data_IF_584297283422
#
_entry.id   IF_584297283422
#
_cell.length_a   1.000
_cell.length_b   1.000
_cell.length_c   1.000
_cell.angle_alpha   90.00
_cell.angle_beta   90.00
_cell.angle_gamma   90.00
#
_symmetry.space_group_name_H-M   'P 1'
#
loop_
_entity.id
_entity.type
_entity.pdbx_description
1 polymer ?
#
# COMPACT_ATOMS: atom_id res chain seq x y z
N UNK A 1 -55.70 -30.13 63.38
CA UNK A 1 -54.87 -31.67 63.21
C UNK A 1 -54.01 -32.23 61.91
N UNK A 2 -53.09 -32.12 62.57
CA UNK A 2 -51.73 -33.03 61.75
C UNK A 2 -51.66 -33.09 60.42
N UNK A 3 -50.79 -33.23 59.67
CA UNK A 3 -49.48 -33.17 60.17
C UNK A 3 -48.29 -32.89 59.00
N UNK A 4 -47.21 -32.45 59.14
CA UNK A 4 -45.87 -33.28 58.69
C UNK A 4 -45.70 -33.16 57.12
N UNK A 5 -44.52 -32.42 56.54
CA UNK A 5 -43.31 -33.22 56.52
C UNK A 5 -42.61 -33.21 54.09
N UNK A 6 -41.79 -32.20 54.71
CA UNK A 6 -40.81 -32.03 53.23
C UNK A 6 -41.06 -31.76 51.93
N UNK A 7 -40.12 -31.40 50.67
CA UNK A 7 -39.04 -30.73 51.34
C UNK A 7 -38.79 -29.75 49.85
N UNK A 8 -37.91 -29.25 49.34
CA UNK A 8 -37.25 -28.32 48.42
C UNK A 8 -37.69 -26.86 47.96
N UNK A 9 -36.91 -25.98 48.27
CA UNK A 9 -37.31 -24.27 47.70
C UNK A 9 -35.86 -24.52 47.14
N UNK A 10 -35.78 -24.60 45.96
CA UNK A 10 -34.48 -24.24 44.91
C UNK A 10 -34.24 -22.82 45.09
N UNK A 11 -32.80 -22.92 45.50
CA UNK A 11 -32.18 -21.35 45.54
C UNK A 11 -31.66 -20.87 44.07
N UNK A 12 -31.95 -19.74 43.79
CA UNK A 12 -31.51 -19.26 42.71
C UNK A 12 -30.17 -18.23 42.81
N UNK A 13 -29.31 -19.22 41.76
CA UNK A 13 -28.10 -18.64 42.43
C UNK A 13 -27.52 -17.25 41.45
N UNK A 14 -27.46 -16.30 41.80
CA UNK A 14 -27.24 -14.93 40.76
C UNK A 14 -25.64 -15.00 40.62
N UNK A 15 -24.97 -15.90 39.38
CA UNK A 15 -23.79 -15.83 39.18
C UNK A 15 -23.37 -14.21 38.63
N UNK A 16 -22.34 -13.63 39.59
CA UNK A 16 -21.71 -12.32 39.18
C UNK A 16 -20.79 -12.92 38.21
N UNK A 17 -21.14 -12.34 37.00
CA UNK A 17 -19.64 -12.27 35.82
C UNK A 17 -18.65 -11.43 36.07
N UNK A 18 -17.68 -11.83 36.90
CA UNK A 18 -16.52 -11.13 36.63
C UNK A 18 -16.01 -10.74 35.07
N UNK A 19 -16.24 -9.42 34.49
CA UNK A 19 -15.65 -8.96 33.35
C UNK A 19 -13.88 -9.44 34.12
N UNK A 20 -13.20 -10.15 33.43
CA UNK A 20 -11.72 -10.06 33.24
C UNK A 20 -10.94 -9.20 32.17
N UNK A 21 -10.86 -7.63 32.86
CA UNK A 21 -10.30 -6.61 32.00
C UNK A 21 -8.91 -7.68 31.50
N UNK A 22 -9.02 -7.90 30.06
CA UNK A 22 -7.87 -8.36 29.84
C UNK A 22 -6.83 -6.80 28.98
N UNK A 23 -6.47 -6.64 30.30
CA UNK A 23 -5.21 -5.67 30.13
C UNK A 23 -3.82 -6.38 29.71
N UNK A 24 -3.53 -6.44 28.16
CA UNK A 24 -2.26 -7.06 27.87
C UNK A 24 -1.41 -5.68 28.26
N UNK A 25 -0.59 -6.16 28.54
CA UNK A 25 0.79 -5.29 28.74
C UNK A 25 1.36 -5.21 27.65
N UNK A 26 1.75 -4.17 27.28
CA UNK A 26 2.72 -3.41 26.32
C UNK A 26 4.02 -4.47 26.71
N UNK A 27 4.39 -5.05 25.97
CA UNK A 27 5.70 -5.92 25.72
C UNK A 27 6.32 -5.27 25.77
N UNK A 28 7.49 -5.02 26.28
CA UNK A 28 8.55 -3.77 26.62
C UNK A 28 9.41 -4.17 25.17
N UNK A 29 9.77 -3.51 24.62
CA UNK A 29 10.43 -3.22 23.34
C UNK A 29 11.99 -3.61 23.73
N UNK A 30 13.02 -4.27 22.68
CA UNK A 30 14.18 -5.09 22.94
C UNK A 30 15.73 -3.52 22.32
N UNK A 31 16.67 -3.40 23.31
CA UNK A 31 17.46 -2.54 22.84
C UNK A 31 17.87 -1.99 21.29
N UNK A 32 17.68 -3.43 20.89
CA UNK A 32 17.84 -3.18 19.56
C UNK A 32 16.32 -2.01 18.63
N UNK A 33 15.05 -2.58 18.77
CA UNK A 33 13.52 -1.53 18.91
C UNK A 33 13.54 -0.27 19.35
N UNK A 34 14.43 -0.11 20.08
CA UNK A 34 14.48 1.32 21.31
C UNK A 34 15.46 1.93 20.85
N UNK A 35 16.55 1.58 20.00
CA UNK A 35 17.65 1.84 18.95
C UNK A 35 17.08 2.39 17.47
N UNK A 36 16.12 1.55 16.96
CA UNK A 36 15.52 1.89 16.25
C UNK A 36 14.22 3.18 16.26
N UNK A 37 13.86 2.51 17.28
CA UNK A 37 12.80 3.75 17.43
C UNK A 37 12.89 4.96 17.43
N UNK A 38 14.47 5.42 18.14
CA UNK A 38 15.15 6.68 18.48
C UNK A 38 15.50 7.40 17.70
N UNK A 39 16.29 6.45 16.86
CA UNK A 39 17.14 6.81 15.24
C UNK A 39 15.54 7.37 13.99
N UNK A 40 14.57 6.82 14.24
CA UNK A 40 13.24 6.87 13.39
C UNK A 40 12.59 8.24 13.94
N UNK A 41 12.42 8.29 15.18
CA UNK A 41 11.75 9.89 15.71
C UNK A 41 12.70 10.62 15.71
N UNK A 42 14.18 10.65 15.69
CA UNK A 42 15.26 11.76 15.22
C UNK A 42 15.05 12.19 13.99
N UNK A 43 15.24 11.22 12.81
CA UNK A 43 15.36 11.61 11.68
C UNK A 43 13.73 12.63 11.18
N UNK A 44 12.73 11.80 11.78
CA UNK A 44 11.09 12.20 11.36
C UNK A 44 11.04 13.69 11.91
N UNK A 45 11.84 14.31 12.85
CA UNK A 45 11.73 15.61 13.75
C UNK A 45 13.29 16.66 13.27
N UNK A 46 14.05 15.86 12.78
CA UNK A 46 15.17 16.29 12.31
C UNK A 46 15.22 18.03 12.20
N UNK A 47 13.99 18.50 11.26
CA UNK A 47 13.66 19.49 10.18
C UNK A 47 13.53 20.40 10.98
N UNK A 48 12.37 20.15 12.08
CA UNK A 48 11.27 20.79 12.84
C UNK A 48 12.53 21.73 14.22
N UNK A 49 13.57 21.29 14.36
CA UNK A 49 13.89 21.72 15.63
C UNK A 49 15.22 23.11 15.19
N UNK A 50 14.95 23.66 13.75
CA UNK A 50 15.26 24.48 12.92
C UNK A 50 14.68 25.94 12.60
N UNK A 51 13.44 25.75 13.00
CA UNK A 51 12.29 26.62 12.78
C UNK A 51 12.32 27.39 13.89
N UNK A 52 12.74 27.73 15.21
CA UNK A 52 12.29 28.29 16.22
C UNK A 52 13.37 29.47 16.48
N UNK A 53 13.70 30.09 15.24
CA UNK A 53 14.18 31.88 15.58
C UNK A 53 13.24 32.88 14.95
N UNK A 54 12.72 33.49 15.67
CA UNK A 54 12.23 34.72 15.94
C UNK A 54 10.74 35.11 14.93
N UNK A 55 9.46 35.24 15.50
CA UNK A 55 8.82 36.48 15.80
C UNK A 55 7.65 36.43 16.69
N UNK A 56 7.85 37.28 17.38
CA UNK A 56 6.84 37.15 18.28
C UNK A 56 5.75 37.98 17.64
N UNK A 57 4.77 37.48 17.15
CA UNK A 57 3.81 37.91 17.35
C UNK A 57 2.55 37.26 17.90
N UNK A 58 2.10 38.30 19.12
CA UNK A 58 1.10 38.21 20.41
C UNK A 58 -0.50 38.41 19.63
N UNK A 59 -0.97 36.85 18.97
CA UNK A 59 -2.32 36.82 18.93
C UNK A 59 -2.85 35.64 19.00
N UNK A 60 -2.72 34.96 20.55
CA UNK A 60 -3.88 34.49 20.55
C UNK A 60 -4.44 32.81 20.05
N UNK A 61 -3.73 32.20 20.16
CA UNK A 61 -3.80 30.57 19.98
C UNK A 61 -3.21 29.53 21.01
N UNK A 62 -3.39 29.89 22.41
CA UNK A 62 -2.71 29.56 23.43
C UNK A 62 -3.38 28.17 23.57
N UNK A 63 -4.18 27.27 22.53
CA UNK A 63 -5.33 26.50 22.96
C UNK A 63 -5.45 25.40 21.92
N UNK A 64 -4.14 25.00 21.65
CA UNK A 64 -4.17 23.51 20.89
C UNK A 64 -2.87 22.60 21.50
N UNK A 65 -2.34 23.09 22.23
CA UNK A 65 -0.63 22.96 22.34
C UNK A 65 -0.46 21.77 23.99
N UNK A 66 -1.79 21.57 23.87
CA UNK A 66 -1.76 20.51 25.70
C UNK A 66 -2.72 19.10 25.23
N UNK A 67 -2.95 18.98 24.35
CA UNK A 67 -2.89 17.42 23.60
C UNK A 67 -1.41 16.49 24.11
N UNK A 68 -1.38 15.86 25.08
CA UNK A 68 -0.51 15.06 25.69
C UNK A 68 -0.59 14.08 23.86
N UNK A 69 1.15 14.39 23.42
CA UNK A 69 1.75 14.15 22.24
C UNK A 69 1.94 12.66 22.19
N UNK A 70 1.17 12.11 21.61
CA UNK A 70 1.37 10.92 21.24
C UNK A 70 2.18 10.35 20.71
N UNK A 71 3.67 10.12 20.77
CA UNK A 71 4.92 9.46 20.92
C UNK A 71 4.62 9.20 19.55
N UNK A 72 3.76 8.28 19.00
CA UNK A 72 3.67 7.25 17.96
C UNK A 72 3.51 8.15 16.41
N UNK A 73 4.74 7.60 15.65
CA UNK A 73 5.06 8.67 14.80
C UNK A 73 4.05 7.54 13.75
N UNK A 74 3.48 7.91 12.59
CA UNK A 74 2.56 7.60 11.98
C UNK A 74 3.28 7.52 10.43
N UNK A 75 3.16 6.34 9.60
CA UNK A 75 3.80 6.22 8.84
C UNK A 75 3.07 5.53 7.66
N UNK A 76 2.59 6.17 6.47
CA UNK A 76 2.16 5.37 5.49
C UNK A 76 3.22 5.13 4.17
N UNK A 77 3.45 3.90 3.83
CA UNK A 77 4.25 3.60 2.80
C UNK A 77 4.26 2.78 1.87
N UNK A 78 2.99 2.70 1.43
CA UNK A 78 2.25 2.03 0.31
C UNK A 78 0.92 3.05 -0.21
N UNK A 79 1.42 4.19 -1.32
CA UNK A 79 -0.06 4.59 -1.40
C UNK A 79 0.20 5.06 -3.27
N UNK A 80 -0.75 5.16 -3.53
CA UNK A 80 -0.96 5.48 -5.03
C UNK A 80 -1.52 6.91 -5.38
N UNK A 81 -1.16 7.53 -6.14
CA UNK A 81 -1.65 8.98 -6.88
C UNK A 81 -2.77 8.59 -8.10
N UNK A 82 -3.31 9.42 -8.64
CA UNK A 82 -3.60 9.82 -10.40
C UNK A 82 -2.66 9.74 -11.36
N UNK A 83 -1.36 9.25 -11.23
CA UNK A 83 0.37 8.42 -11.98
C UNK A 83 0.25 7.43 -12.37
N UNK A 84 -0.33 6.67 -11.69
CA UNK A 84 -0.97 5.38 -11.63
C UNK A 84 -2.42 4.92 -11.57
N UNK A 85 -3.12 4.38 -10.55
CA UNK A 85 -4.19 3.81 -10.39
C UNK A 85 -5.37 4.73 -9.23
N UNK A 86 -4.45 5.58 -8.34
CA UNK A 86 -4.93 6.29 -7.42
C UNK A 86 -6.05 7.17 -7.97
N UNK A 87 -6.84 8.00 -7.28
CA UNK A 87 -7.86 8.66 -7.50
C UNK A 87 -7.11 9.87 -7.30
N UNK A 88 -6.10 10.49 -6.06
CA UNK A 88 -6.28 11.74 -5.86
C UNK A 88 -4.88 11.89 -6.43
N UNK A 89 -4.37 13.69 -7.11
CA UNK A 89 -3.14 13.72 -7.45
C UNK A 89 -2.33 13.70 -5.84
N UNK A 90 -0.44 13.81 -6.20
CA UNK A 90 0.12 13.37 -5.70
C UNK A 90 0.07 14.98 -4.46
N UNK A 91 -0.44 16.02 -5.13
CA UNK A 91 -0.43 17.24 -4.03
C UNK A 91 -1.52 16.43 -2.68
N UNK A 92 -2.96 16.35 -3.52
CA UNK A 92 -3.74 16.05 -2.06
C UNK A 92 -3.93 14.60 -1.53
N UNK A 93 -3.08 13.60 -1.93
CA UNK A 93 -2.67 12.66 -1.40
C UNK A 93 -1.98 13.17 -0.64
N UNK A 94 -0.82 13.59 -0.07
CA UNK A 94 -0.02 14.38 0.57
C UNK A 94 -1.07 15.25 1.80
N UNK A 95 -2.03 15.81 1.20
CA UNK A 95 -2.83 17.18 1.61
C UNK A 95 -3.58 15.83 3.05
N UNK A 96 -4.53 15.05 2.04
CA UNK A 96 -5.47 14.04 2.83
C UNK A 96 -4.43 12.73 3.87
N UNK A 97 -3.47 12.83 3.85
CA UNK A 97 -2.15 11.91 4.71
C UNK A 97 -2.06 12.80 6.06
N UNK A 98 -1.72 14.15 5.73
CA UNK A 98 -1.40 15.07 6.69
C UNK A 98 -2.22 15.00 7.82
N UNK A 99 -4.00 14.96 7.07
CA UNK A 99 -5.29 15.49 7.44
C UNK A 99 -5.19 14.42 8.58
N UNK A 100 -4.70 13.17 8.35
CA UNK A 100 -4.69 12.00 9.21
C UNK A 100 -3.74 11.78 10.29
N UNK A 101 -3.03 12.50 10.17
CA UNK A 101 -1.54 12.68 11.31
C UNK A 101 -0.60 11.62 11.17
N UNK A 102 -0.24 11.35 9.47
CA UNK A 102 0.89 11.27 9.29
C UNK A 102 1.89 11.85 8.80
N UNK A 103 3.28 11.65 9.04
CA UNK A 103 3.98 12.10 8.96
C UNK A 103 5.11 12.47 8.00
N UNK A 104 5.55 10.55 7.64
CA UNK A 104 6.16 10.10 6.73
C UNK A 104 5.31 9.63 5.80
N UNK A 105 5.40 9.49 4.12
CA UNK A 105 4.54 9.32 3.15
C UNK A 105 5.09 8.56 2.02
N UNK A 106 5.60 7.18 1.84
CA UNK A 106 5.74 6.97 0.40
C UNK A 106 4.84 6.95 -0.36
N UNK A 107 5.71 7.56 -1.75
CA UNK A 107 4.52 7.48 -2.98
C UNK A 107 5.21 6.10 -4.14
N UNK A 108 4.08 5.58 -3.95
CA UNK A 108 5.05 4.27 -4.45
C UNK A 108 3.91 3.89 -5.94
N UNK A 109 3.54 4.84 -6.82
CA UNK A 109 2.60 4.70 -7.93
C UNK A 109 3.07 3.26 -8.97
N UNK A 110 2.50 2.84 -9.47
CA UNK A 110 2.57 1.39 -10.21
C UNK A 110 3.50 1.92 -11.25
N UNK A 111 4.93 1.52 -11.46
CA UNK A 111 5.35 1.56 -12.32
C UNK A 111 5.88 2.81 -12.98
N UNK A 112 5.95 3.86 -11.95
CA UNK A 112 6.20 5.22 -12.36
C UNK A 112 6.63 6.13 -11.23
N UNK A 113 7.72 6.68 -10.86
CA UNK A 113 7.72 7.74 -10.01
C UNK A 113 7.80 9.21 -10.31
N UNK A 114 6.93 9.57 -11.60
CA UNK A 114 6.80 10.97 -12.34
C UNK A 114 5.67 11.56 -11.04
N UNK A 115 5.59 11.01 -10.04
CA UNK A 115 4.43 12.09 -8.89
C UNK A 115 5.63 12.61 -7.98
N UNK A 116 6.45 12.13 -7.93
CA UNK A 116 7.52 12.48 -6.75
C UNK A 116 7.85 13.62 -6.57
N UNK A 117 8.14 14.65 -7.69
CA UNK A 117 8.53 15.68 -7.22
C UNK A 117 6.90 16.94 -6.50
N UNK A 118 6.10 16.70 -7.04
CA UNK A 118 4.54 17.10 -6.87
C UNK A 118 4.49 16.92 -5.33
N UNK A 119 4.97 15.69 -4.76
CA UNK A 119 4.62 15.05 -3.60
C UNK A 119 5.09 15.53 -2.56
N UNK A 120 6.79 16.00 -2.56
CA UNK A 120 7.98 16.17 -1.86
C UNK A 120 7.31 17.64 -2.15
N UNK A 121 7.30 18.56 -3.29
CA UNK A 121 6.97 19.90 -2.94
C UNK A 121 5.63 20.42 -1.91
N UNK A 122 4.60 19.74 -2.25
CA UNK A 122 3.36 19.66 -0.97
C UNK A 122 3.86 19.17 0.40
N UNK A 123 4.53 18.07 0.49
CA UNK A 123 4.99 17.60 1.83
C UNK A 123 5.75 18.75 2.65
N UNK A 124 6.44 19.74 2.20
CA UNK A 124 7.09 20.61 2.39
C UNK A 124 6.56 21.42 3.21
N UNK A 125 5.64 22.14 2.60
CA UNK A 125 4.46 22.95 3.28
C UNK A 125 3.55 22.40 4.81
N UNK A 126 3.52 20.81 4.86
CA UNK A 126 3.10 20.32 6.14
C UNK A 126 4.63 20.00 7.07
N UNK A 127 5.22 19.85 6.54
CA UNK A 127 6.36 19.53 7.38
C UNK A 127 6.29 18.06 7.10
N UNK A 128 6.43 17.23 6.53
CA UNK A 128 5.96 15.89 6.26
C UNK A 128 7.01 15.41 5.51
N UNK A 129 7.73 14.01 5.22
CA UNK A 129 8.29 13.29 4.87
C UNK A 129 8.21 12.50 4.04
N UNK A 130 8.71 12.81 2.52
CA UNK A 130 8.66 11.69 1.41
C UNK A 130 9.52 10.81 1.05
N UNK A 131 9.29 9.93 1.13
CA UNK A 131 9.82 8.49 0.96
C UNK A 131 9.68 8.14 -0.93
N UNK A 132 10.86 8.56 -1.74
CA UNK A 132 10.36 8.22 -3.15
C UNK A 132 10.41 6.99 -2.98
N UNK A 133 9.33 6.55 -3.88
CA UNK A 133 9.50 4.88 -3.91
C UNK A 133 8.59 4.62 -5.07
N UNK A 134 8.44 3.17 -5.34
CA UNK A 134 7.44 2.95 -7.21
C UNK A 134 7.21 1.40 -6.32
N UNK A 135 5.45 1.16 -6.92
CA UNK A 135 5.74 -0.52 -7.02
C UNK A 135 5.42 -0.41 -8.46
N UNK A 136 6.96 -1.94 -8.48
CA UNK A 136 7.22 -2.46 -9.69
C UNK A 136 5.88 -3.29 -9.92
N UNK A 137 5.15 -3.83 -10.94
CA UNK A 137 4.94 -4.89 -11.77
C UNK A 137 5.30 -5.81 -12.29
N UNK A 138 5.82 -7.32 -11.37
CA UNK A 138 6.65 -8.01 -12.04
C UNK A 138 5.20 -9.45 -12.00
N UNK A 139 6.58 -10.41 -12.39
CA UNK A 139 5.61 -11.89 -12.40
C UNK A 139 6.60 -12.96 -11.91
N UNK A 140 6.35 -13.74 -10.76
CA UNK A 140 7.62 -14.92 -10.52
C UNK A 140 7.09 -16.48 -11.16
N UNK A 141 8.09 -16.78 -11.43
CA UNK A 141 8.02 -18.28 -12.15
C UNK A 141 8.48 -19.13 -10.89
N UNK A 142 7.71 -20.22 -10.65
CA UNK A 142 8.45 -20.89 -9.56
C UNK A 142 8.78 -22.52 -10.40
N UNK A 143 9.92 -22.69 -10.02
CA UNK A 143 10.78 -23.77 -10.73
C UNK A 143 9.86 -25.15 -11.01
N UNK A 144 9.68 -25.42 -12.13
CA UNK A 144 9.08 -26.71 -12.00
C UNK A 144 7.36 -26.47 -12.34
N UNK A 145 6.90 -25.46 -12.34
CA UNK A 145 6.00 -24.55 -12.56
C UNK A 145 5.41 -24.07 -14.09
N UNK A 146 4.55 -24.47 -14.66
CA UNK A 146 4.49 -23.11 -15.98
C UNK A 146 3.66 -22.08 -15.51
N UNK A 147 3.38 -21.87 -14.54
CA UNK A 147 2.31 -20.87 -14.16
C UNK A 147 3.18 -19.96 -13.61
N UNK A 148 2.86 -18.59 -14.08
CA UNK A 148 3.26 -17.19 -13.83
C UNK A 148 2.22 -16.78 -12.65
N UNK A 149 3.34 -16.17 -11.61
CA UNK A 149 2.18 -15.27 -10.39
C UNK A 149 2.52 -14.21 -10.71
N UNK A 150 1.30 -13.06 -10.61
CA UNK A 150 1.78 -11.74 -10.71
C UNK A 150 2.30 -11.21 -8.87
N UNK A 151 3.40 -11.11 -8.87
CA UNK A 151 4.00 -10.33 -7.77
C UNK A 151 4.11 -8.61 -7.81
N UNK A 152 4.11 -8.33 -6.74
CA UNK A 152 4.44 -6.86 -7.02
C UNK A 152 6.31 -6.47 -5.75
N UNK A 153 6.72 -5.90 -6.47
CA UNK A 153 7.81 -5.33 -5.94
C UNK A 153 7.70 -3.63 -5.73
N UNK A 154 8.26 -3.50 -4.28
CA UNK A 154 8.32 -1.64 -3.63
C UNK A 154 9.90 -1.59 -4.08
N UNK A 155 9.75 -0.72 -4.48
CA UNK A 155 11.45 0.15 -3.81
C UNK A 155 11.33 1.16 -3.56
N UNK A 156 11.85 2.06 -2.70
CA UNK A 156 11.92 2.85 -1.64
C UNK A 156 13.54 3.16 -1.86
N UNK A 157 13.59 4.54 -1.75
CA UNK A 157 14.85 5.24 -2.19
C UNK A 157 15.04 6.43 -1.33
N UNK A 158 16.24 6.92 -1.43
CA UNK A 158 16.34 7.69 -0.10
C UNK A 158 16.20 9.10 -0.88
N UNK A 159 15.73 10.42 0.05
CA UNK A 159 15.62 11.77 -0.50
C UNK A 159 16.34 12.28 -1.71
N UNK A 160 17.53 11.88 -2.37
CA UNK A 160 18.44 12.08 -3.15
C UNK A 160 17.70 11.41 -4.55
N UNK A 161 16.89 10.00 -4.25
CA UNK A 161 16.61 9.41 -5.53
C UNK A 161 17.36 8.02 -5.66
N UNK A 162 16.72 7.19 -6.64
CA UNK A 162 17.96 6.42 -7.69
C UNK A 162 19.42 6.97 -8.22
N UNK A 163 20.53 5.93 -7.44
CA UNK A 163 21.51 6.65 -8.01
C UNK A 163 21.97 5.94 -9.59
N UNK A 164 20.90 5.84 -10.46
CA UNK A 164 20.89 5.49 -12.11
C UNK A 164 19.58 5.26 -12.02
N UNK A 165 18.54 6.79 -12.47
CA UNK A 165 17.85 6.88 -12.56
C UNK A 165 16.98 6.59 -14.02
N UNK A 166 18.03 7.15 -14.94
CA UNK A 166 17.77 6.25 -16.20
C UNK A 166 17.56 5.13 -16.41
N UNK A 167 18.32 4.35 -15.96
CA UNK A 167 18.20 2.76 -15.99
C UNK A 167 17.01 2.65 -15.59
N UNK A 168 16.59 3.01 -14.43
CA UNK A 168 15.31 2.47 -13.47
C UNK A 168 14.10 3.07 -14.62
N UNK A 169 14.45 4.57 -14.91
CA UNK A 169 13.17 4.80 -15.91
C UNK A 169 13.12 4.16 -17.19
N UNK A 170 13.74 4.12 -17.95
CA UNK A 170 13.71 3.11 -18.96
C UNK A 170 12.93 1.51 -19.09
N UNK A 171 13.48 0.59 -17.37
CA UNK A 171 12.88 -0.26 -17.32
C UNK A 171 11.66 0.06 -16.98
N UNK A 172 10.70 1.15 -16.11
CA UNK A 172 9.77 1.45 -15.68
C UNK A 172 9.00 1.58 -16.75
N UNK A 173 9.36 2.15 -18.26
CA UNK A 173 8.94 2.79 -19.46
C UNK A 173 8.40 1.29 -19.79
N UNK A 174 9.38 0.48 -20.44
CA UNK A 174 9.20 -0.80 -21.27
C UNK A 174 7.47 -1.43 -19.94
N UNK A 175 7.84 -1.26 -18.79
CA UNK A 175 6.10 -2.49 -18.32
C UNK A 175 5.27 -1.68 -18.88
N UNK A 176 5.34 0.30 -18.70
CA UNK A 176 3.92 0.50 -18.75
C UNK A 176 3.63 0.71 -20.13
N UNK A 177 4.38 0.14 -21.12
CA UNK A 177 4.25 0.14 -22.65
C UNK A 177 3.40 -1.40 -22.68
N UNK A 178 3.67 -2.14 -21.97
CA UNK A 178 3.34 -3.72 -22.02
C UNK A 178 1.91 -3.70 -20.99
N UNK A 179 1.64 -2.51 -20.44
CA UNK A 179 0.39 -2.43 -19.85
C UNK A 179 -0.34 -1.38 -20.71
N UNK A 180 -0.29 -0.72 -22.05
CA UNK A 180 -1.18 -0.35 -23.16
C UNK A 180 -1.53 -1.49 -23.42
N UNK A 181 -0.54 -2.43 -24.38
CA UNK A 181 -1.21 -3.47 -25.32
C UNK A 181 -1.99 -4.37 -24.74
N UNK A 182 -1.58 -4.84 -22.98
CA UNK A 182 -2.92 -5.52 -22.08
C UNK A 182 -3.96 -4.70 -22.24
N UNK A 183 -3.98 -3.57 -21.76
CA UNK A 183 -5.63 -3.20 -21.67
C UNK A 183 -6.27 -3.01 -23.05
N UNK A 184 -5.65 -2.93 -23.71
CA UNK A 184 -6.29 -3.13 -25.58
C UNK A 184 -6.97 -4.54 -25.21
N UNK A 185 -6.24 -5.30 -25.00
CA UNK A 185 -6.04 -6.98 -25.21
C UNK A 185 -7.53 -7.18 -24.54
N UNK A 186 -7.16 -6.74 -23.05
CA UNK A 186 -8.27 -6.71 -22.06
C UNK A 186 -9.93 -6.13 -22.61
N UNK A 187 -9.88 -5.19 -22.97
CA UNK A 187 -11.16 -4.40 -23.79
C UNK A 187 -11.66 -5.62 -24.85
N UNK A 188 -10.81 -5.54 -26.13
CA UNK A 188 -11.15 -6.96 -27.09
C UNK A 188 -11.84 -8.34 -26.50
N UNK A 189 -10.95 -8.65 -25.23
CA UNK A 189 -11.65 -9.82 -25.15
C UNK A 189 -13.20 -9.39 -23.94
N UNK A 190 -13.25 -7.83 -23.53
CA UNK A 190 -14.78 -8.28 -23.01
C UNK A 190 -15.41 -7.49 -24.11
N UNK A 191 -15.72 -7.19 -25.26
CA UNK A 191 -16.12 -6.75 -26.49
C UNK A 191 -16.69 -7.90 -27.02
N UNK A 192 -15.51 -9.32 -26.88
CA UNK A 192 -16.01 -10.95 -26.95
C UNK A 192 -17.35 -11.43 -26.32
N UNK A 193 -17.16 -10.99 -25.19
CA UNK A 193 -17.80 -11.32 -24.18
C UNK A 193 -19.20 -10.55 -24.19
N UNK A 194 -19.38 -9.73 -25.09
CA UNK A 194 -21.14 -8.69 -25.41
C UNK A 194 -20.98 -7.58 -24.05
N UNK A 195 -19.39 -7.36 -23.53
CA UNK A 195 -19.68 -6.15 -22.75
C UNK A 195 -18.67 -5.16 -23.44
N UNK A 196 -19.15 -4.34 -24.22
CA UNK A 196 -18.58 -3.22 -25.05
C UNK A 196 -18.02 -2.09 -24.69
N UNK A 197 -16.97 -1.79 -24.46
CA UNK A 197 -16.13 -1.09 -23.97
C UNK A 197 -15.45 0.07 -25.22
N UNK A 198 -14.92 0.58 -24.94
CA UNK A 198 -13.84 1.69 -26.30
C UNK A 198 -12.94 2.14 -25.55
N UNK A 199 -11.53 1.99 -26.10
CA UNK A 199 -10.30 2.37 -25.82
C UNK A 199 -10.17 4.15 -25.25
N UNK A 200 -11.11 4.84 -25.55
CA UNK A 200 -11.16 6.57 -25.45
C UNK A 200 -12.10 6.51 -23.89
N UNK A 201 -12.26 5.89 -23.53
CA UNK A 201 -13.41 5.62 -22.38
C UNK A 201 -12.42 5.52 -20.92
N UNK A 202 -11.43 3.91 -21.47
CA UNK A 202 -10.76 3.31 -20.49
C UNK A 202 -9.40 4.49 -20.00
N UNK A 203 -8.95 4.87 -21.65
CA UNK A 203 -7.81 6.06 -21.53
C UNK A 203 -8.17 7.26 -20.43
N UNK A 204 -9.36 8.25 -20.87
CA UNK A 204 -9.66 8.84 -20.46
C UNK A 204 -9.90 8.46 -18.50
N UNK A 205 -9.88 7.48 -18.31
CA UNK A 205 -10.44 7.15 -16.47
C UNK A 205 -9.02 6.99 -15.97
N UNK A 206 -8.13 6.30 -16.84
CA UNK A 206 -6.45 6.43 -16.35
C UNK A 206 -6.08 8.04 -16.59
N UNK A 207 -6.44 8.51 -17.24
CA UNK A 207 -5.95 10.08 -17.39
C UNK A 207 -5.03 10.20 -18.55
N UNK A 208 -3.65 11.28 -18.70
CA UNK A 208 -2.76 11.56 -19.80
C UNK A 208 -1.55 11.39 -19.31
N UNK A 209 -0.93 10.23 -20.03
CA UNK A 209 0.17 9.78 -19.97
C UNK A 209 0.17 8.54 -19.25
N UNK A 210 -0.54 8.38 -18.65
CA UNK A 210 -0.97 7.15 -17.31
C UNK A 210 -1.35 5.79 -18.51
N UNK A 211 -0.43 5.09 -18.04
CA UNK A 211 -0.55 3.51 -18.44
C UNK A 211 -2.07 2.43 -17.48
N UNK A 212 -2.85 2.67 -18.52
CA UNK A 212 -4.14 1.34 -18.20
C UNK A 212 -3.65 -0.11 -17.61
N UNK A 213 -3.94 0.49 -16.06
CA UNK A 213 -4.04 -1.36 -15.25
C UNK A 213 -5.58 -1.85 -15.38
N UNK A 214 -5.90 -2.87 -15.08
CA UNK A 214 -7.22 -3.66 -14.61
C UNK A 214 -8.14 -2.77 -14.06
N UNK A 215 -7.16 -1.83 -12.76
CA UNK A 215 -8.78 -1.20 -12.04
C UNK A 215 -9.23 -0.18 -13.05
N UNK A 216 -8.02 0.68 -13.98
CA UNK A 216 -9.36 1.26 -15.19
C UNK A 216 -10.15 0.50 -15.83
N UNK A 217 -10.19 -0.49 -16.30
CA UNK A 217 -10.65 -1.06 -16.83
C UNK A 217 -11.98 -1.40 -16.29
N UNK A 218 -11.87 -2.13 -14.53
CA UNK A 218 -12.96 -2.43 -13.81
C UNK A 218 -13.70 -0.94 -13.65
N UNK A 219 -13.07 0.10 -13.30
CA UNK A 219 -13.71 1.70 -13.55
C UNK A 219 -14.73 1.75 -14.73
N UNK A 220 -14.41 1.52 -16.14
CA UNK A 220 -15.02 1.85 -17.17
C UNK A 220 -15.90 0.74 -16.87
N UNK A 221 -15.61 -0.52 -16.59
CA UNK A 221 -16.78 -1.66 -16.52
C UNK A 221 -18.16 -0.73 -15.72
N UNK A 222 -17.78 -0.67 -14.95
CA UNK A 222 -18.91 0.09 -13.84
C UNK A 222 -19.41 1.62 -14.41
N UNK A 223 -18.94 2.47 -14.91
CA UNK A 223 -19.49 3.00 -15.55
C UNK A 223 -19.93 2.85 -16.58
N UNK A 224 -19.67 2.21 -17.74
CA UNK A 224 -20.43 1.77 -18.19
C UNK A 224 -21.49 0.54 -18.24
N UNK A 225 -22.09 0.40 -17.02
CA UNK A 225 -23.08 -0.12 -15.94
C UNK A 225 -23.02 -1.93 -16.66
N UNK A 226 -22.02 -2.16 -16.84
CA UNK A 226 -22.12 -3.55 -16.91
C UNK A 226 -21.72 -4.10 -15.41
N UNK A 227 -21.30 -3.74 -14.76
CA UNK A 227 -21.06 -4.17 -13.47
C UNK A 227 -21.73 -3.10 -12.58
N UNK A 228 -21.91 -4.07 -11.23
CA UNK A 228 -22.30 -3.13 -10.22
C UNK A 228 -21.04 -2.00 -9.46
N UNK A 229 -20.42 -2.84 -9.33
CA UNK A 229 -18.62 -2.16 -8.55
C UNK A 229 -17.41 -2.82 -8.61
N UNK A 230 -16.53 -2.51 -8.39
CA UNK A 230 -14.97 -3.06 -8.73
C UNK A 230 -14.78 -4.62 -8.16
N UNK A 231 -15.44 -4.90 -7.57
CA UNK A 231 -14.99 -6.34 -6.89
C UNK A 231 -16.11 -7.21 -7.60
N UNK A 232 -17.32 -6.68 -8.33
CA UNK A 232 -18.04 -7.52 -9.28
C UNK A 232 -16.73 -7.99 -10.36
N UNK A 233 -16.78 -6.67 -11.03
CA UNK A 233 -15.19 -6.64 -11.79
C UNK A 233 -14.27 -7.55 -11.55
N UNK A 234 -13.34 -7.58 -10.94
CA UNK A 234 -12.33 -8.61 -10.63
C UNK A 234 -12.76 -9.92 -10.42
N UNK A 235 -14.24 -10.13 -9.41
CA UNK A 235 -14.59 -11.76 -9.68
C UNK A 235 -15.27 -12.21 -10.50
N UNK A 236 -15.65 -11.17 -11.40
CA UNK A 236 -16.26 -12.42 -12.63
C UNK A 236 -15.43 -12.30 -14.18
N UNK A 237 -14.67 -11.30 -14.45
CA UNK A 237 -13.98 -10.87 -15.44
C UNK A 237 -12.02 -10.77 -15.48
N UNK A 238 -11.66 -10.00 -14.45
CA UNK A 238 -10.64 -9.44 -14.26
C UNK A 238 -9.49 -10.30 -13.07
N UNK A 239 -10.03 -10.89 -12.53
CA UNK A 239 -9.30 -11.94 -11.75
C UNK A 239 -7.92 -12.50 -12.54
N UNK A 240 -7.47 -13.26 -11.88
CA UNK A 240 -5.67 -13.71 -12.53
C UNK A 240 -6.06 -15.23 -13.50
N UNK A 241 -6.28 -15.41 -14.78
CA UNK A 241 -6.48 -16.37 -15.40
C UNK A 241 -8.09 -16.30 -15.76
N UNK A 242 -8.87 -14.94 -15.56
CA UNK A 242 -9.87 -15.08 -15.86
C UNK A 242 -10.19 -14.64 -16.73
N UNK A 243 -11.69 -14.27 -17.73
CA UNK A 243 -12.49 -14.64 -18.66
C UNK A 243 -11.49 -13.05 -19.67
N UNK A 244 -11.72 -12.13 -19.00
CA UNK A 244 -11.04 -10.66 -19.73
C UNK A 244 -9.81 -10.70 -19.10
N UNK A 245 -9.06 -11.51 -18.64
CA UNK A 245 -7.72 -11.52 -18.22
C UNK A 245 -6.77 -11.27 -19.32
N UNK A 246 -5.55 -9.81 -18.73
CA UNK A 246 -4.63 -10.92 -20.10
C UNK A 246 -3.14 -10.15 -19.68
N UNK A 247 -1.83 -11.03 -19.76
CA UNK A 247 -0.70 -11.16 -19.21
C UNK A 247 0.03 -10.00 -20.00
N UNK A 248 0.85 -8.68 -19.78
CA UNK A 248 1.74 -8.34 -20.25
C UNK A 248 2.93 -8.64 -20.61
N UNK A 249 4.18 -7.78 -20.41
CA UNK A 249 5.68 -8.20 -20.68
C UNK A 249 6.07 -7.77 -19.50
N UNK A 250 5.56 -8.33 -18.15
CA UNK A 250 6.01 -8.06 -16.92
C UNK A 250 7.57 -8.69 -16.66
N UNK A 251 8.36 -8.02 -16.05
CA UNK A 251 9.34 -8.45 -16.15
C UNK A 251 9.18 -9.68 -14.98
N UNK A 252 10.58 -10.48 -14.54
CA UNK A 252 10.73 -11.55 -13.87
C UNK A 252 10.74 -10.58 -12.33
N UNK A 253 10.59 -10.79 -11.31
CA UNK A 253 10.50 -10.25 -10.09
C UNK A 253 11.91 -10.10 -9.31
N UNK A 254 13.00 -11.30 -9.91
CA UNK A 254 14.25 -11.42 -9.41
C UNK A 254 14.89 -10.61 -10.07
N UNK A 255 14.89 -10.09 -11.42
CA UNK A 255 15.34 -8.78 -12.06
C UNK A 255 15.32 -7.51 -11.37
N UNK A 256 13.77 -7.27 -11.11
CA UNK A 256 13.48 -6.39 -10.33
C UNK A 256 14.10 -6.16 -9.38
N UNK A 257 14.26 -6.84 -8.14
CA UNK A 257 14.93 -6.74 -7.19
C UNK A 257 16.54 -6.41 -6.89
N UNK A 258 16.79 -7.42 -8.37
CA UNK A 258 18.39 -7.12 -8.31
C UNK A 258 18.37 -5.45 -9.51
N UNK A 259 17.98 -5.10 -9.63
CA UNK A 259 17.86 -3.74 -10.36
C UNK A 259 17.32 -2.48 -9.33
N UNK A 260 16.54 -2.60 -8.28
CA UNK A 260 16.34 -1.66 -7.35
C UNK A 260 17.60 -1.81 -6.61
N UNK A 261 18.13 -3.12 -6.07
CA UNK A 261 19.51 -3.10 -5.30
C UNK A 261 20.58 -1.88 -6.25
N UNK A 262 21.05 -2.51 -7.47
CA UNK A 262 21.82 -1.62 -8.42
C UNK A 262 21.56 -0.28 -8.21
N UNK A 263 20.35 -0.02 -8.48
CA UNK A 263 20.03 1.85 -8.17
C UNK A 263 19.79 2.28 -6.97
N UNK A 264 20.39 1.46 -6.13
CA UNK A 264 20.61 2.13 -4.60
C UNK A 264 19.12 2.06 -3.73
N UNK A 265 17.71 1.22 -4.25
CA UNK A 265 16.84 1.28 -3.18
C UNK A 265 16.80 0.42 -2.67
N UNK A 266 15.83 0.16 -1.75
CA UNK A 266 15.41 -0.97 -0.50
C UNK A 266 14.49 -1.67 -1.36
N UNK A 267 14.43 -3.16 -1.93
CA UNK A 267 13.40 -3.89 -2.58
C UNK A 267 12.55 -4.51 -1.44
N UNK A 268 11.23 -4.70 -1.24
CA UNK A 268 9.84 -4.59 -0.17
C UNK A 268 8.98 -5.47 -1.44
N UNK A 269 8.63 -6.52 -0.57
CA UNK A 269 7.35 -7.84 -1.35
C UNK A 269 6.04 -6.84 -1.01
N UNK A 270 5.50 -6.22 -1.85
CA UNK A 270 4.19 -6.12 -1.62
C UNK A 270 3.11 -7.30 -1.22
N UNK A 271 2.19 -6.67 -0.52
CA UNK A 271 0.91 -7.25 -0.68
C UNK A 271 1.30 -8.96 -0.18
N UNK A 272 1.72 -9.87 0.75
CA UNK A 272 1.92 -11.21 0.37
C UNK A 272 0.94 -11.83 0.33
N UNK A 273 0.16 -11.14 1.62
CA UNK A 273 -0.93 -12.15 1.60
C UNK A 273 -2.19 -12.23 0.48
N UNK A 274 -1.86 -11.68 -0.68
CA UNK A 274 -2.58 -12.01 -2.16
C UNK A 274 -2.06 -12.76 -2.80
N UNK A 275 -0.90 -13.09 -2.39
CA UNK A 275 0.17 -14.57 -3.14
C UNK A 275 -0.60 -16.09 -3.25
N UNK A 276 -0.41 -17.01 -3.73
CA UNK A 276 -1.11 -18.23 -3.38
C UNK A 276 0.09 -19.17 -2.98
N UNK A 277 1.26 -18.45 -2.99
CA UNK A 277 2.36 -19.47 -1.94
C UNK A 277 3.24 -18.62 -1.49
N UNK A 278 3.41 -17.44 -1.01
CA UNK A 278 4.11 -16.26 -0.62
C UNK A 278 5.63 -16.90 0.32
N UNK A 279 5.64 -17.65 1.42
CA UNK A 279 6.68 -18.62 2.00
C UNK A 279 7.52 -18.69 0.64
N UNK A 280 7.72 -19.96 -0.66
CA UNK A 280 8.26 -19.91 -1.75
C UNK A 280 8.85 -18.93 -2.43
N UNK A 281 7.84 -17.73 -2.62
CA UNK A 281 7.96 -16.45 -3.28
C UNK A 281 9.61 -15.75 -2.10
N UNK A 282 8.76 -15.41 -0.95
CA UNK A 282 9.88 -15.02 0.36
C UNK A 282 11.39 -15.44 -0.04
N UNK A 283 11.30 -16.72 0.10
CA UNK A 283 12.59 -17.22 0.08
C UNK A 283 13.65 -17.13 -0.76
N UNK A 284 12.60 -17.40 -2.13
CA UNK A 284 13.64 -17.27 -3.61
C UNK A 284 14.34 -15.43 -4.00
N UNK A 285 13.12 -14.57 -3.62
CA UNK A 285 13.81 -13.24 -3.48
C UNK A 285 14.50 -12.90 -2.84
N UNK A 286 14.32 -13.35 -1.40
CA UNK A 286 15.65 -12.98 -0.29
C UNK A 286 17.07 -13.41 -0.81
N UNK A 287 17.36 -14.96 -1.86
CA UNK A 287 18.20 -15.28 -2.22
C UNK A 287 19.48 -14.44 -3.60
N UNK A 288 18.11 -13.77 -3.64
CA UNK A 288 18.55 -12.44 -4.57
C UNK A 288 18.20 -11.05 -3.93
N UNK A 289 18.14 -11.07 -2.77
CA UNK A 289 18.46 -9.67 -2.03
C UNK A 289 16.83 -8.75 -1.08
N UNK A 290 16.45 -9.64 -1.50
CA UNK A 290 14.76 -8.65 -1.17
C UNK A 290 14.80 -8.34 0.84
N UNK A 291 14.97 -6.83 0.69
CA UNK A 291 15.23 -6.55 2.12
C UNK A 291 14.21 -6.64 2.97
N UNK A 292 12.66 -6.64 2.45
CA UNK A 292 11.65 -6.70 3.81
C UNK A 292 10.32 -7.28 2.71
N UNK A 293 8.98 -7.54 3.39
CA UNK A 293 7.63 -7.59 3.24
C UNK A 293 7.15 -7.12 3.67
N UNK A 294 5.69 -6.29 3.62
CA UNK A 294 4.69 -6.07 3.82
C UNK A 294 4.10 -6.77 5.04
N UNK A 295 3.96 -6.37 6.15
CA UNK A 295 2.96 -7.16 7.21
C UNK A 295 1.76 -6.50 7.38
N UNK A 296 1.48 -5.25 7.66
CA UNK A 296 0.20 -4.49 7.67
C UNK A 296 -0.65 -4.54 6.15
N UNK A 297 -1.93 -4.93 6.59
CA UNK A 297 -2.84 -4.96 5.76
C UNK A 297 -3.21 -2.88 5.37
N UNK A 298 -4.49 -2.77 4.62
CA UNK A 298 -4.95 -2.01 4.48
C UNK A 298 -6.06 -1.70 6.14
N UNK A 299 -6.47 -2.38 6.26
CA UNK A 299 -7.38 -2.54 6.95
C UNK A 299 -6.61 -2.74 8.62
N UNK A 300 -5.40 -2.44 8.50
CA UNK A 300 -4.40 -2.38 10.07
C UNK A 300 -4.61 -3.35 10.69
N UNK A 301 -5.00 -4.84 9.64
CA UNK A 301 -4.58 -6.10 10.48
C UNK A 301 -3.46 -6.89 10.04
N UNK A 302 -2.53 -7.30 11.18
CA UNK A 302 -1.51 -7.60 11.21
C UNK A 302 -1.19 -9.43 10.32
N UNK A 303 -0.45 -9.04 9.06
CA UNK A 303 -0.70 -10.46 8.64
C UNK A 303 0.61 -11.15 9.36
N UNK A 304 -0.24 -12.30 10.09
CA UNK A 304 0.96 -13.90 9.68
C UNK A 304 1.39 -14.70 9.33
N UNK A 305 2.57 -14.94 8.31
CA UNK A 305 3.07 -15.83 7.30
C UNK A 305 2.59 -17.29 8.22
N UNK A 306 1.72 -18.30 8.27
CA UNK A 306 2.30 -19.59 9.13
C UNK A 306 2.07 -20.52 8.06
#
# INVERSE_FOLDING_TARGET
>A
MVGDGHVEKRSKDKKKKKKQKRGGGKKKMTAEQSLAFNSVTEWVYLDQSHSSSSSEDDFGVHQILNRAVDNNVVFELHSHSNFSDGYLSPSKLVERAHCNGVKVLALTDHDTMSGIPEAIETARRFGMKIIPGVEISTIFCQRGSESEEPVHILAYYSSCGPSKYEELENFLANIRDGRFLRAKDMILKLNKLKLPLKWEHVAKIAGKGVAPGRLHVARAMVEAGHVENLKQAFARYLYDGGPAYSTGSEPLAEVAVQLIHRTGGLAVLAHPWALKNPAAIIRKLKDVGLHGLEVYRSDGKLHTLT
#
